data_IF_511881030347
#
_entry.id   IF_511881030347
#
_cell.length_a   1.000
_cell.length_b   1.000
_cell.length_c   1.000
_cell.angle_alpha   90.00
_cell.angle_beta   90.00
_cell.angle_gamma   90.00
#
_symmetry.space_group_name_H-M   'P 1'
#
loop_
_entity.id
_entity.type
_entity.pdbx_description
1 polymer ?
#
# COMPACT_ATOMS: atom_id res chain seq x y z
N UNK A 1 22.62 -2.89 13.23
CA UNK A 1 21.08 -2.73 12.67
C UNK A 1 20.15 -2.42 13.85
N UNK A 2 19.71 -1.22 14.38
CA UNK A 2 19.12 -0.69 14.94
C UNK A 2 17.48 -0.19 15.01
N UNK A 3 16.75 -1.11 16.32
CA UNK A 3 15.66 -0.56 16.54
C UNK A 3 14.62 -0.56 15.87
N UNK A 4 14.36 0.25 14.65
CA UNK A 4 13.35 0.69 14.48
C UNK A 4 12.23 -0.50 13.79
N UNK A 5 12.33 -1.64 13.50
CA UNK A 5 11.78 -2.48 13.05
C UNK A 5 11.68 -3.69 14.16
N UNK A 6 11.22 -4.03 15.33
CA UNK A 6 11.11 -4.87 15.67
C UNK A 6 9.71 -5.73 15.88
N UNK A 7 9.68 -7.08 15.32
CA UNK A 7 8.15 -7.63 15.26
C UNK A 7 8.20 -8.88 16.55
N UNK A 8 8.25 -8.12 17.60
CA UNK A 8 7.32 -8.95 18.88
C UNK A 8 5.91 -9.33 18.86
N UNK A 9 4.91 -9.07 17.82
CA UNK A 9 3.84 -9.67 17.77
C UNK A 9 3.69 -10.99 16.92
N UNK A 10 2.29 -11.54 16.64
CA UNK A 10 2.13 -12.37 15.77
C UNK A 10 1.53 -11.87 14.30
N UNK A 11 1.71 -12.29 13.43
CA UNK A 11 1.86 -12.06 12.16
C UNK A 11 1.74 -12.90 10.81
N UNK A 12 0.99 -13.10 10.22
CA UNK A 12 1.14 -14.07 9.12
C UNK A 12 2.82 -13.43 7.99
N UNK A 13 3.55 -11.88 8.43
CA UNK A 13 4.04 -11.48 7.74
C UNK A 13 5.30 -11.95 7.18
N UNK A 14 6.04 -13.22 8.04
CA UNK A 14 7.29 -13.91 7.83
C UNK A 14 6.81 -15.18 6.82
N UNK A 15 5.67 -15.78 6.98
CA UNK A 15 5.31 -16.49 5.80
C UNK A 15 5.04 -15.92 4.41
N UNK A 16 4.27 -14.57 4.68
CA UNK A 16 4.04 -13.83 3.11
C UNK A 16 5.16 -13.09 2.35
N UNK A 17 6.25 -13.34 3.61
CA UNK A 17 7.41 -12.50 2.58
C UNK A 17 7.79 -13.71 2.53
N UNK A 18 8.29 -14.50 2.77
CA UNK A 18 8.80 -15.71 1.83
C UNK A 18 7.75 -16.24 0.78
N UNK A 19 6.78 -16.24 0.90
CA UNK A 19 6.29 -16.90 -0.47
C UNK A 19 6.08 -15.74 -1.49
N UNK A 20 5.96 -14.69 -1.09
CA UNK A 20 6.36 -13.28 -2.09
C UNK A 20 7.35 -13.60 -2.57
N UNK A 21 8.16 -13.64 -1.89
CA UNK A 21 10.26 -14.17 -2.62
C UNK A 21 9.74 -15.08 -3.21
N UNK A 22 9.18 -16.19 -3.22
CA UNK A 22 9.04 -17.21 -4.20
C UNK A 22 8.45 -17.18 -4.73
N UNK A 23 7.45 -16.11 -5.15
CA UNK A 23 5.96 -16.35 -6.59
C UNK A 23 5.91 -15.10 -6.86
N UNK A 24 6.77 -14.16 -6.79
CA UNK A 24 6.42 -13.02 -7.28
C UNK A 24 8.28 -12.53 -7.63
N UNK A 25 8.00 -11.55 -8.69
CA UNK A 25 9.59 -11.30 -9.51
C UNK A 25 9.41 -10.21 -9.80
N UNK A 26 10.58 -10.00 -9.83
CA UNK A 26 10.88 -7.80 -9.85
C UNK A 26 10.45 -7.78 -11.24
N UNK A 27 9.99 -6.86 -11.59
CA UNK A 27 9.14 -6.60 -12.74
C UNK A 27 9.84 -5.70 -13.59
N UNK A 28 11.36 -4.99 -13.48
CA UNK A 28 11.72 -4.18 -14.36
C UNK A 28 13.26 -4.22 -13.78
N UNK A 29 14.28 -3.76 -14.23
CA UNK A 29 15.73 -3.26 -14.51
C UNK A 29 16.81 -4.15 -14.50
N UNK A 30 18.16 -4.49 -13.99
CA UNK A 30 19.10 -5.71 -14.12
C UNK A 30 18.60 -6.87 -13.38
N UNK A 31 17.36 -6.36 -12.56
CA UNK A 31 16.90 -7.71 -11.36
C UNK A 31 16.03 -8.81 -12.25
N UNK A 32 14.98 -7.89 -13.53
CA UNK A 32 14.08 -8.24 -14.07
C UNK A 32 13.89 -10.38 -13.91
N UNK A 33 13.03 -10.49 -13.69
CA UNK A 33 12.52 -11.65 -13.24
C UNK A 33 13.24 -12.99 -12.65
N UNK A 34 14.12 -12.23 -11.57
CA UNK A 34 14.37 -11.94 -10.12
C UNK A 34 13.84 -12.59 -8.97
N UNK A 35 13.65 -13.37 -7.60
CA UNK A 35 12.64 -12.94 -6.95
C UNK A 35 12.59 -11.62 -6.54
N UNK A 36 11.10 -11.27 -6.23
CA UNK A 36 10.97 -10.36 -5.92
C UNK A 36 11.32 -10.10 -4.51
N UNK A 37 12.55 -9.37 -3.51
CA UNK A 37 12.22 -9.66 -1.73
C UNK A 37 11.83 -7.81 -1.53
N UNK A 38 11.22 -7.98 -0.50
CA UNK A 38 10.82 -7.25 0.25
C UNK A 38 12.08 -5.91 0.99
N UNK A 39 11.95 -4.71 1.38
CA UNK A 39 13.04 -4.28 2.17
C UNK A 39 12.55 -4.26 3.84
N UNK A 40 13.41 -3.99 4.25
CA UNK A 40 12.78 -3.97 5.69
C UNK A 40 11.76 -3.36 6.07
N UNK A 41 11.73 -1.81 5.34
CA UNK A 41 10.52 -1.38 5.72
C UNK A 41 9.56 -1.51 4.89
N UNK A 42 9.75 -2.00 3.52
CA UNK A 42 8.30 -3.14 2.61
C UNK A 42 8.10 -4.43 4.10
N UNK A 43 8.72 -4.98 4.46
CA UNK A 43 7.95 -6.09 5.10
C UNK A 43 7.71 -5.59 6.82
N UNK A 44 8.29 -4.45 7.25
CA UNK A 44 7.24 -4.30 8.29
C UNK A 44 5.92 -3.68 8.08
N UNK A 45 5.55 -2.76 7.04
CA UNK A 45 4.40 -2.63 6.23
C UNK A 45 3.59 -4.06 6.46
N UNK A 46 3.88 -4.78 5.23
CA UNK A 46 3.69 -6.39 5.54
C UNK A 46 3.15 -6.97 6.78
N UNK A 47 4.14 -6.96 7.64
CA UNK A 47 4.27 -7.47 9.24
C UNK A 47 2.63 -6.97 9.65
N UNK A 48 2.99 -5.48 10.19
CA UNK A 48 1.71 -4.70 10.46
C UNK A 48 0.29 -5.28 9.69
N UNK A 49 -0.08 -5.36 8.40
CA UNK A 49 -0.77 -5.50 7.32
C UNK A 49 -0.97 -6.95 8.06
N UNK A 50 -0.59 -7.89 8.18
CA UNK A 50 -0.90 -9.28 8.60
C UNK A 50 -0.76 -9.18 10.28
N UNK A 51 -0.39 -8.68 11.14
CA UNK A 51 -0.56 -8.96 11.98
C UNK A 51 -1.99 -9.12 12.84
N UNK A 52 -2.01 -10.44 13.29
CA UNK A 52 -3.05 -11.39 14.23
C UNK A 52 -3.21 -10.62 15.69
N UNK A 53 -4.23 -10.49 15.74
CA UNK A 53 -4.72 -10.73 17.51
C UNK A 53 -4.36 -11.60 18.16
N UNK A 54 -3.54 -11.96 19.27
CA UNK A 54 -2.99 -13.06 20.22
C UNK A 54 -4.89 -13.65 20.38
N UNK A 55 -5.78 -13.35 20.67
CA UNK A 55 -7.20 -13.29 21.45
C UNK A 55 -7.85 -14.16 19.69
N UNK A 56 -7.16 -13.92 19.02
CA UNK A 56 -8.15 -13.90 17.60
C UNK A 56 -9.08 -15.64 17.39
N UNK A 57 -9.62 -15.40 17.17
CA UNK A 57 -10.93 -16.54 16.95
C UNK A 57 -10.94 -17.19 15.72
N UNK A 58 -10.66 -18.79 16.18
CA UNK A 58 -11.00 -19.74 14.75
C UNK A 58 -12.04 -20.59 14.79
N UNK A 59 -12.23 -20.48 13.45
CA UNK A 59 -13.50 -21.64 13.04
C UNK A 59 -13.09 -22.34 12.13
N UNK A 60 -12.80 -23.78 12.15
CA UNK A 60 -12.08 -24.62 11.35
C UNK A 60 -13.10 -24.32 10.28
N UNK A 61 -12.40 -24.83 8.93
CA UNK A 61 -13.68 -24.85 7.77
C UNK A 61 -14.79 -26.18 7.42
N UNK A 62 -14.52 -26.97 8.24
CA UNK A 62 -15.50 -27.65 8.13
C UNK A 62 -16.39 -27.68 9.47
N UNK A 63 -16.60 -26.57 10.17
CA UNK A 63 -17.43 -26.13 10.75
C UNK A 63 -18.27 -24.93 10.53
N UNK A 64 -17.30 -23.97 9.25
CA UNK A 64 -18.09 -23.04 8.33
C UNK A 64 -19.63 -23.46 8.54
N UNK A 65 -20.82 -22.38 8.54
CA UNK A 65 -22.02 -22.53 8.33
C UNK A 65 -22.50 -20.98 8.05
N UNK A 66 -23.56 -20.97 7.81
CA UNK A 66 -24.15 -19.35 7.69
C UNK A 66 -24.30 -18.83 8.73
N UNK A 67 -24.62 -20.04 10.03
CA UNK A 67 -24.91 -19.38 11.63
C UNK A 67 -23.25 -19.38 12.28
N UNK A 68 -22.71 -20.37 11.76
CA UNK A 68 -20.78 -20.06 12.34
C UNK A 68 -20.20 -19.59 10.94
N UNK A 69 -19.56 -18.05 11.05
CA UNK A 69 -18.91 -17.96 9.92
C UNK A 69 -17.67 -18.20 9.68
N UNK A 70 -16.73 -18.27 9.39
CA UNK A 70 -15.20 -18.22 8.98
C UNK A 70 -15.07 -16.91 9.77
N UNK A 71 -13.82 -16.85 10.51
CA UNK A 71 -13.19 -15.50 10.88
C UNK A 71 -12.27 -14.92 9.50
N UNK A 72 -12.17 -13.61 9.23
CA UNK A 72 -11.38 -13.18 8.39
C UNK A 72 -10.93 -11.99 8.98
N UNK A 73 -11.45 -10.50 8.54
CA UNK A 73 -10.56 -9.63 9.28
C UNK A 73 -10.38 -9.22 10.92
N UNK A 74 -11.97 -9.76 11.00
CA UNK A 74 -12.13 -9.93 12.70
C UNK A 74 -10.17 -10.64 13.43
N UNK A 75 -9.62 -11.12 12.41
CA UNK A 75 -8.81 -11.81 13.15
C UNK A 75 -7.59 -11.12 13.54
N UNK A 76 -7.58 -10.18 12.39
CA UNK A 76 -6.12 -9.04 12.28
C UNK A 76 -6.79 -7.46 13.39
N UNK A 77 -5.21 -7.26 13.83
CA UNK A 77 -5.18 -5.81 14.30
C UNK A 77 -5.97 -4.69 13.99
N UNK A 78 -5.44 -4.64 12.56
CA UNK A 78 -5.74 -3.88 11.43
C UNK A 78 -6.52 -4.11 10.52
N UNK A 79 -7.99 -3.27 10.18
CA UNK A 79 -8.56 -3.44 9.19
C UNK A 79 -8.13 -1.90 7.74
N UNK A 80 -7.12 -1.35 8.18
CA UNK A 80 -6.61 -0.85 7.44
C UNK A 80 -5.43 -0.01 7.48
N UNK A 81 -4.53 -0.20 6.47
CA UNK A 81 -2.95 0.47 6.30
C UNK A 81 -2.96 1.69 6.06
N UNK A 82 -2.31 2.43 5.90
CA UNK A 82 -1.57 3.93 5.17
C UNK A 82 0.06 3.87 5.48
N UNK A 83 0.27 3.76 3.94
CA UNK A 83 1.74 4.14 3.82
C UNK A 83 1.62 4.94 3.36
N UNK A 84 2.57 6.12 3.78
CA UNK A 84 3.49 7.66 3.18
C UNK A 84 4.88 7.23 3.00
N UNK A 85 5.45 7.62 1.58
CA UNK A 85 6.61 7.65 1.66
C UNK A 85 6.72 8.04 0.21
N UNK A 86 8.62 8.74 -0.13
CA UNK A 86 8.68 9.83 -0.80
C UNK A 86 8.51 9.23 -2.28
N UNK A 87 8.79 10.00 -3.59
CA UNK A 87 8.41 9.22 -4.85
C UNK A 87 9.58 8.17 -4.87
N UNK A 88 9.50 7.23 -5.57
CA UNK A 88 9.80 6.13 -6.17
C UNK A 88 10.65 5.16 -5.34
N UNK A 89 10.39 5.35 -4.29
CA UNK A 89 10.83 4.51 -2.34
C UNK A 89 10.72 3.02 -2.77
N UNK A 90 9.90 2.72 -3.95
CA UNK A 90 9.41 1.19 -4.19
C UNK A 90 7.96 0.60 -3.52
N UNK A 91 7.03 1.89 -3.88
CA UNK A 91 5.47 1.65 -3.41
C UNK A 91 5.11 0.79 -4.26
N UNK A 92 5.26 1.59 -5.29
CA UNK A 92 4.14 0.31 -6.88
C UNK A 92 4.73 -0.70 -6.84
N UNK A 93 5.84 -1.14 -7.07
CA UNK A 93 6.17 -2.87 -6.76
C UNK A 93 5.87 -3.33 -5.52
N UNK A 94 5.47 -3.00 -4.39
CA UNK A 94 5.19 -3.62 -3.51
C UNK A 94 3.57 -3.55 -2.89
N UNK A 95 3.08 -2.85 -3.61
CA UNK A 95 1.82 -2.76 -3.59
C UNK A 95 1.22 -3.77 -4.44
N UNK A 96 1.97 -4.09 -5.66
CA UNK A 96 1.65 -5.21 -6.90
C UNK A 96 1.89 -6.34 -6.53
N UNK A 97 3.50 -6.53 -5.34
CA UNK A 97 3.14 -8.09 -4.67
C UNK A 97 2.15 -7.89 -3.51
N UNK A 98 2.07 -7.13 -2.64
CA UNK A 98 0.80 -7.00 -1.85
C UNK A 98 -0.62 -8.22 -2.54
N UNK A 99 -1.55 -7.33 -3.93
CA UNK A 99 -2.20 -7.62 -4.27
C UNK A 99 -2.29 -9.13 -4.56
N UNK A 100 -0.64 -9.76 -5.30
CA UNK A 100 -0.62 -11.28 -5.41
C UNK A 100 -0.71 -12.26 -4.67
N UNK A 101 -0.24 -11.52 -3.47
CA UNK A 101 -0.53 -12.17 -2.48
C UNK A 101 -1.71 -11.94 -1.77
N UNK A 102 -2.91 -10.86 -1.34
CA UNK A 102 -3.93 -11.34 -1.41
C UNK A 102 -4.73 -12.28 -2.18
N UNK A 103 -4.60 -12.09 -3.46
CA UNK A 103 -5.13 -13.05 -4.75
C UNK A 103 -4.56 -14.59 -4.26
N UNK A 104 -3.76 -14.49 -3.92
CA UNK A 104 -3.37 -16.17 -4.11
C UNK A 104 -2.16 -16.99 -2.97
N UNK A 105 -1.82 -15.99 -1.85
CA UNK A 105 -1.19 -16.21 -0.84
C UNK A 105 -2.14 -16.55 0.32
N UNK A 106 -0.78 -16.82 1.59
CA UNK A 106 -1.97 -16.88 2.81
C UNK A 106 -2.38 -15.92 3.46
N UNK A 107 -3.27 -15.42 3.01
CA UNK A 107 -3.45 -14.57 4.05
C UNK A 107 -4.76 -14.34 4.55
N UNK A 108 -5.06 -15.29 4.60
CA UNK A 108 -6.37 -16.02 6.31
C UNK A 108 -5.99 -16.63 7.19
N UNK A 109 -6.13 -16.18 8.47
CA UNK A 109 -5.22 -16.88 9.81
C UNK A 109 -6.38 -18.17 9.71
N UNK A 110 -5.38 -19.11 9.57
CA UNK A 110 -5.59 -20.05 9.77
C UNK A 110 -5.30 -21.53 11.03
N UNK A 111 -5.56 -20.59 12.51
CA UNK A 111 -5.28 -21.31 13.78
C UNK A 111 -3.77 -21.23 14.00
N UNK A 112 -3.32 -21.34 14.86
CA UNK A 112 -1.86 -21.33 16.04
C UNK A 112 -0.93 -22.66 15.57
N UNK A 113 0.32 -22.29 15.38
CA UNK A 113 0.94 -23.95 14.64
C UNK A 113 1.71 -24.54 16.35
N UNK A 114 1.19 -25.65 15.30
CA UNK A 114 1.92 -26.49 16.41
C UNK A 114 3.41 -27.16 15.81
N UNK A 115 3.88 -27.96 16.99
CA UNK A 115 5.42 -28.53 16.15
C UNK A 115 5.25 -29.76 15.24
N UNK A 116 5.71 -29.03 14.29
CA UNK A 116 5.80 -29.74 13.30
C UNK A 116 4.40 -29.72 11.69
N UNK A 117 4.12 -28.29 12.29
CA UNK A 117 3.20 -27.70 10.91
C UNK A 117 3.52 -27.02 10.24
N UNK A 118 3.57 -26.47 9.02
CA UNK A 118 4.19 -26.24 7.80
C UNK A 118 2.82 -25.82 6.72
N UNK A 119 3.31 -24.53 6.65
CA UNK A 119 2.51 -23.99 4.97
C UNK A 119 3.12 -24.90 3.80
N UNK A 120 1.94 -25.43 3.10
CA UNK A 120 2.27 -26.24 1.94
C UNK A 120 1.37 -25.71 0.83
N UNK A 121 2.12 -25.16 -0.19
CA UNK A 121 1.46 -24.89 -1.14
C UNK A 121 0.51 -26.04 -1.92
N UNK A 122 1.12 -26.74 -2.08
CA UNK A 122 0.17 -28.06 -2.51
C UNK A 122 -1.11 -28.84 -2.02
N UNK A 123 -1.46 -28.23 -0.66
CA UNK A 123 -2.81 -28.22 0.24
C UNK A 123 -3.56 -27.28 -0.34
N UNK A 124 -2.99 -26.24 -0.92
CA UNK A 124 -4.23 -25.32 -1.56
C UNK A 124 -4.10 -25.50 -3.08
N UNK A 125 -3.81 -26.73 -3.56
CA UNK A 125 -3.99 -27.24 -5.32
C UNK A 125 -2.65 -26.34 -5.81
N UNK A 126 -1.70 -25.62 -5.34
CA UNK A 126 -0.87 -25.00 -5.97
C UNK A 126 0.74 -25.67 -6.40
N UNK A 127 0.74 -26.08 -7.69
CA UNK A 127 1.80 -27.20 -7.90
C UNK A 127 3.41 -26.51 -7.80
N UNK A 128 3.75 -25.33 -7.42
CA UNK A 128 5.20 -24.59 -7.15
C UNK A 128 6.14 -25.23 -6.43
N UNK A 129 5.20 -25.89 -5.43
CA UNK A 129 6.38 -27.20 -4.29
C UNK A 129 6.84 -26.23 -3.09
N UNK A 130 6.31 -24.52 -2.67
CA UNK A 130 6.71 -23.91 -1.81
C UNK A 130 6.21 -24.59 -0.44
N UNK A 131 6.96 -24.22 0.43
CA UNK A 131 6.89 -25.00 1.72
C UNK A 131 7.27 -23.91 2.89
N UNK A 132 6.79 -23.54 3.99
CA UNK A 132 7.24 -22.59 4.79
C UNK A 132 6.96 -24.16 6.13
N UNK A 133 8.07 -23.91 7.19
CA UNK A 133 7.58 -24.57 8.52
C UNK A 133 7.63 -23.29 9.50
N UNK A 134 6.17 -23.79 10.13
CA UNK A 134 6.37 -22.81 11.30
C UNK A 134 7.14 -23.18 12.66
N UNK A 135 7.28 -21.94 13.48
CA UNK A 135 7.50 -22.07 14.78
C UNK A 135 6.01 -22.40 15.56
N UNK A 136 6.20 -23.68 16.55
CA UNK A 136 5.31 -23.46 17.50
C UNK A 136 4.28 -22.29 17.90
N UNK A 137 3.56 -22.42 17.81
CA UNK A 137 2.37 -20.79 18.30
C UNK A 137 2.72 -18.99 17.06
N UNK A 138 3.13 -19.77 15.92
CA UNK A 138 3.21 -18.54 15.08
C UNK A 138 1.62 -18.81 14.53
N UNK A 139 1.00 -17.63 14.18
CA UNK A 139 -0.14 -17.59 13.09
C UNK A 139 0.09 -18.11 12.24
N UNK A 140 -0.80 -19.41 11.54
CA UNK A 140 -1.04 -19.78 10.50
C UNK A 140 -2.18 -19.27 9.39
N UNK A 141 -1.75 -19.57 8.08
CA UNK A 141 -1.95 -18.43 7.71
C UNK A 141 -3.05 -19.65 5.93
N UNK A 142 -3.67 -19.41 5.38
CA UNK A 142 -4.25 -20.25 4.20
C UNK A 142 -4.90 -19.18 3.62
N UNK A 143 -5.03 -19.44 2.11
CA UNK A 143 -5.49 -18.72 1.01
C UNK A 143 -7.28 -17.88 1.36
N UNK A 144 -6.77 -16.68 1.00
CA UNK A 144 -9.17 -16.57 0.78
C UNK A 144 -9.81 -17.04 0.06
N UNK A 145 -11.27 -17.70 0.41
CA UNK A 145 -11.74 -18.54 -0.65
C UNK A 145 -12.23 -18.40 -1.38
N UNK A 146 -12.51 -17.01 -1.85
CA UNK A 146 -13.37 -16.47 -2.20
C UNK A 146 -12.89 -14.62 -3.14
N UNK A 147 -11.43 -14.45 -3.42
CA UNK A 147 -10.77 -13.34 -3.38
C UNK A 147 -11.34 -12.29 -4.23
N UNK A 148 -11.81 -11.30 -3.92
CA UNK A 148 -12.25 -10.18 -4.82
C UNK A 148 -11.61 -8.77 -4.68
N UNK A 149 -10.26 -8.60 -5.44
CA UNK A 149 -9.81 -7.18 -4.96
C UNK A 149 -10.13 -5.91 -6.11
N UNK A 150 -9.67 -4.93 -5.81
CA UNK A 150 -9.73 -3.58 -6.48
C UNK A 150 -8.63 -2.90 -6.05
N UNK A 151 -8.02 -3.17 -7.35
CA UNK A 151 -6.52 -1.83 -7.60
C UNK A 151 -7.21 -0.38 -8.00
N UNK A 152 -6.98 0.31 -7.51
CA UNK A 152 -7.47 1.71 -7.10
C UNK A 152 -6.63 2.83 -7.32
N UNK A 153 -6.78 3.77 -8.79
CA UNK A 153 -6.61 5.01 -8.99
C UNK A 153 -6.92 5.83 -9.34
N UNK A 154 -6.56 7.13 -8.76
CA UNK A 154 -7.45 8.53 -9.56
C UNK A 154 -7.91 7.92 -11.47
N UNK A 155 -6.66 8.17 -11.98
CA UNK A 155 -6.99 7.81 -13.67
C UNK A 155 -6.33 6.42 -14.13
N UNK A 156 -6.69 6.23 -15.00
CA UNK A 156 -6.59 4.61 -16.05
C UNK A 156 -4.89 5.03 -15.78
N UNK A 157 -4.26 6.11 -16.56
CA UNK A 157 -2.50 5.60 -16.59
C UNK A 157 -2.13 5.85 -15.25
N UNK A 158 -2.78 6.44 -13.90
CA UNK A 158 -2.06 6.05 -12.96
C UNK A 158 -2.02 4.48 -12.41
N UNK A 159 -3.25 3.83 -12.89
CA UNK A 159 -3.50 2.46 -12.49
C UNK A 159 -2.46 1.62 -12.90
N UNK A 160 -2.20 2.42 -14.21
CA UNK A 160 -1.11 1.79 -15.14
C UNK A 160 0.26 1.24 -14.55
N UNK A 161 0.84 2.40 -13.63
CA UNK A 161 1.59 2.09 -12.09
C UNK A 161 2.03 1.03 -11.65
N UNK A 162 0.74 0.48 -11.21
CA UNK A 162 0.54 -0.82 -10.31
C UNK A 162 0.38 -1.68 -10.65
N UNK A 163 -0.58 -2.01 -12.06
CA UNK A 163 -1.27 -2.55 -12.69
C UNK A 163 -0.10 -3.60 -13.75
N UNK A 164 0.98 -2.77 -14.11
CA UNK A 164 2.00 -3.03 -14.84
C UNK A 164 3.09 -4.00 -14.48
N UNK A 165 3.63 -3.67 -12.89
CA UNK A 165 4.24 -4.01 -11.91
C UNK A 165 3.87 -5.95 -11.82
N UNK A 166 2.74 -5.91 -11.32
CA UNK A 166 2.03 -6.71 -11.47
C UNK A 166 1.95 -7.69 -12.12
N UNK A 167 1.56 -7.05 -13.64
CA UNK A 167 1.22 -8.49 -14.64
C UNK A 167 2.90 -8.56 -14.84
N UNK A 168 4.12 -8.23 -14.63
CA UNK A 168 5.27 -8.58 -15.01
C UNK A 168 5.59 -9.25 -13.84
N UNK A 169 5.30 -9.32 -12.72
CA UNK A 169 5.35 -10.24 -11.25
C UNK A 169 4.84 -11.75 -11.86
N UNK A 170 3.34 -11.42 -12.05
CA UNK A 170 2.47 -12.76 -12.35
C UNK A 170 3.32 -13.62 -13.98
N UNK A 171 3.72 -12.68 -15.07
CA UNK A 171 3.91 -13.51 -16.67
C UNK A 171 5.80 -13.54 -16.38
N UNK A 172 6.23 -13.23 -15.11
CA UNK A 172 8.00 -13.61 -15.04
C UNK A 172 8.30 -14.63 -13.79
N UNK A 173 6.87 -14.77 -13.11
CA UNK A 173 6.69 -15.68 -11.94
C UNK A 173 6.31 -17.22 -12.65
N UNK A 174 6.12 -18.25 -11.21
CA UNK A 174 5.22 -18.97 -11.44
C UNK A 174 3.32 -18.34 -11.23
N UNK A 175 3.13 -17.27 -10.36
CA UNK A 175 1.98 -16.85 -10.36
C UNK A 175 0.97 -16.74 -11.75
N UNK A 176 2.09 -17.12 -13.04
CA UNK A 176 1.11 -17.13 -13.74
C UNK A 176 0.08 -18.26 -14.19
N UNK A 177 0.29 -19.44 -13.54
CA UNK A 177 -0.84 -20.46 -13.46
C UNK A 177 -1.54 -20.36 -12.26
N UNK A 178 -1.86 -19.54 -11.56
CA UNK A 178 -2.97 -18.93 -10.67
C UNK A 178 -3.83 -17.64 -11.28
N UNK A 179 -2.51 -16.66 -11.51
CA UNK A 179 -3.40 -15.26 -12.03
C UNK A 179 -3.40 -14.98 -13.37
N UNK A 180 -4.23 -15.37 -14.46
CA UNK A 180 -4.74 -15.02 -15.65
C UNK A 180 -5.11 -13.73 -15.76
N UNK A 181 -4.04 -12.88 -16.88
CA UNK A 181 -4.38 -11.59 -17.12
C UNK A 181 -5.37 -11.39 -17.86
N UNK A 182 -6.50 -10.71 -18.14
CA UNK A 182 -7.14 -10.63 -18.90
C UNK A 182 -7.42 -8.30 -19.05
N UNK A 183 -7.98 -7.87 -20.22
CA UNK A 183 -7.83 -6.91 -20.97
C UNK A 183 -8.47 -5.63 -19.09
N UNK A 184 -9.30 -6.40 -18.68
CA UNK A 184 -10.08 -5.57 -17.86
C UNK A 184 -10.14 -5.88 -16.59
N UNK A 185 -9.72 -6.87 -16.40
CA UNK A 185 -9.08 -7.75 -14.75
C UNK A 185 -7.88 -8.78 -14.62
N UNK A 186 -7.57 -9.27 -13.86
CA UNK A 186 -6.76 -10.59 -13.63
C UNK A 186 -8.14 -11.71 -13.03
N UNK A 187 -8.03 -12.34 -13.49
CA UNK A 187 -9.13 -13.99 -13.28
C UNK A 187 -7.89 -14.74 -12.05
N UNK A 188 -8.24 -14.87 -10.52
CA UNK A 188 -7.88 -15.65 -9.63
C UNK A 188 -8.50 -17.03 -10.38
N UNK A 189 -7.54 -18.46 -10.63
CA UNK A 189 -8.16 -19.69 -10.52
C UNK A 189 -7.61 -20.21 -9.47
N UNK A 190 -8.91 -21.27 -8.76
CA UNK A 190 -8.70 -21.75 -7.39
C UNK A 190 -8.20 -23.13 -8.22
N UNK A 191 -7.37 -23.84 -7.50
CA UNK A 191 -6.40 -24.69 -8.37
C UNK A 191 -7.31 -25.99 -7.77
N UNK A 192 -7.78 -27.14 -8.73
CA UNK A 192 -8.49 -28.35 -7.72
C UNK A 192 -9.65 -28.01 -7.84
N UNK A 193 -10.27 -27.14 -8.33
CA UNK A 193 -11.86 -26.86 -9.06
C UNK A 193 -12.15 -27.36 -10.73
N UNK A 194 -13.69 -27.71 -10.53
CA UNK A 194 -13.73 -28.14 -11.92
C UNK A 194 -13.87 -26.48 -12.85
N UNK A 195 -13.19 -26.61 -14.23
CA UNK A 195 -13.25 -25.21 -14.97
C UNK A 195 -14.22 -24.95 -15.11
N UNK A 196 -15.56 -25.04 -15.05
CA UNK A 196 -16.92 -24.95 -15.06
C UNK A 196 -17.19 -22.87 -14.59
N UNK A 197 -16.83 -23.44 -13.33
CA UNK A 197 -16.85 -22.47 -11.97
C UNK A 197 -16.16 -21.30 -12.25
N UNK A 198 -14.46 -21.76 -12.70
CA UNK A 198 -13.53 -20.35 -13.10
C UNK A 198 -13.97 -19.68 -14.43
N UNK A 199 -15.37 -20.43 -15.11
CA UNK A 199 -16.00 -19.73 -15.73
C UNK A 199 -16.78 -18.09 -15.96
N UNK A 200 -17.25 -17.95 -14.34
CA UNK A 200 -17.92 -17.01 -13.41
C UNK A 200 -17.20 -15.78 -13.51
N UNK A 201 -15.66 -16.18 -13.50
CA UNK A 201 -15.04 -14.79 -12.92
C UNK A 201 -15.30 -14.04 -11.16
N UNK A 202 -15.91 -15.02 -10.70
CA UNK A 202 -16.01 -14.28 -9.20
C UNK A 202 -15.05 -14.13 -9.02
N UNK A 203 -13.85 -15.06 -8.76
CA UNK A 203 -12.33 -14.34 -8.09
C UNK A 203 -11.24 -13.80 -8.92
N UNK A 204 -11.58 -12.28 -8.94
CA UNK A 204 -10.39 -11.88 -9.79
C UNK A 204 -9.92 -10.73 -8.85
N UNK A 205 -8.74 -9.86 -9.45
CA UNK A 205 -8.42 -8.31 -8.99
C UNK A 205 -8.88 -7.94 -10.43
N UNK A 206 -9.97 -6.61 -10.01
CA UNK A 206 -10.50 -5.31 -10.81
C UNK A 206 -9.74 -4.29 -10.85
N UNK A 207 -9.47 -3.58 -11.64
CA UNK A 207 -9.05 -1.98 -11.76
C UNK A 207 -10.59 -1.53 -11.51
N UNK A 208 -10.31 -0.10 -10.68
CA UNK A 208 -11.59 1.13 -10.33
C UNK A 208 -10.35 2.36 -10.30
N UNK A 209 -11.13 3.19 -10.69
CA UNK A 209 -10.98 4.42 -11.29
C UNK A 209 -12.07 5.62 -11.01
N UNK A 210 -11.82 7.00 -10.81
CA UNK A 210 -13.27 7.95 -10.33
C UNK A 210 -14.03 7.59 -11.04
N UNK A 211 -13.78 7.30 -12.85
CA UNK A 211 -15.27 6.48 -13.58
C UNK A 211 -15.63 5.36 -13.31
N UNK A 212 -15.18 4.53 -13.01
CA UNK A 212 -15.83 3.16 -12.72
C UNK A 212 -16.42 2.54 -12.20
N UNK A 213 -17.30 3.31 -11.57
CA UNK A 213 -18.07 3.34 -10.01
C UNK A 213 -18.99 1.89 -9.85
N UNK A 214 -19.60 1.28 -10.99
CA UNK A 214 -20.35 0.45 -11.23
C UNK A 214 -19.70 -0.64 -10.05
N UNK A 215 -18.49 -0.79 -10.14
CA UNK A 215 -17.62 -2.02 -9.10
C UNK A 215 -17.50 -1.69 -7.86
N UNK A 216 -17.84 -0.72 -7.12
CA UNK A 216 -18.11 -0.22 -5.82
C UNK A 216 -19.08 -1.08 -4.98
N UNK A 217 -20.30 -1.47 -5.67
CA UNK A 217 -21.25 -2.83 -4.60
C UNK A 217 -20.37 -4.40 -4.68
N UNK A 218 -19.42 -4.31 -4.97
CA UNK A 218 -18.94 -5.62 -5.30
C UNK A 218 -18.40 -6.38 -3.77
N UNK A 219 -18.52 -7.04 -3.50
CA UNK A 219 -18.08 -8.01 -2.15
C UNK A 219 -16.99 -8.09 -2.27
N UNK A 220 -15.89 -7.11 -1.83
CA UNK A 220 -14.34 -7.42 -2.02
C UNK A 220 -13.74 -7.28 -0.61
N UNK A 221 -12.76 -8.52 -0.45
CA UNK A 221 -11.61 -8.73 0.17
C UNK A 221 -11.10 -7.82 0.13
N UNK A 222 -10.13 -7.40 -0.95
CA UNK A 222 -9.03 -6.50 -0.13
C UNK A 222 -9.23 -5.38 -1.19
N UNK A 223 -8.96 -3.77 -1.16
CA UNK A 223 -8.46 -2.54 -1.82
C UNK A 223 -7.46 -2.09 -1.70
N UNK A 224 -6.48 -2.46 -2.88
CA UNK A 224 -5.40 -1.56 -2.72
C UNK A 224 -5.47 0.29 -3.42
N UNK A 225 -5.55 0.78 -2.45
CA UNK A 225 -5.87 2.60 -3.48
C UNK A 225 -4.66 3.45 -3.33
N UNK A 226 -4.18 3.58 -4.52
CA UNK A 226 -2.70 4.44 -5.44
C UNK A 226 -3.13 5.97 -4.79
N UNK A 227 -1.74 6.51 -4.89
CA UNK A 227 -1.90 8.03 -4.94
C UNK A 227 -3.21 8.48 -3.81
N UNK A 228 -3.79 7.82 -2.87
CA UNK A 228 -4.38 8.20 -1.82
C UNK A 228 -4.46 9.60 -1.28
N UNK A 229 -3.59 10.38 -1.53
CA UNK A 229 -3.49 11.31 -1.12
C UNK A 229 -3.46 12.55 -2.25
N UNK A 230 -3.97 12.67 -3.48
CA UNK A 230 -4.99 13.26 -4.61
C UNK A 230 -6.33 13.12 -4.76
N UNK A 231 -7.01 11.77 -3.78
CA UNK A 231 -8.30 11.35 -3.28
C UNK A 231 -9.19 12.98 -2.87
N UNK A 232 -9.90 13.65 -3.46
CA UNK A 232 -10.45 14.78 -2.95
C UNK A 232 -11.76 14.42 -3.24
N UNK A 233 -12.86 15.73 -2.57
CA UNK A 233 -14.04 15.62 -2.75
C UNK A 233 -14.64 16.02 -4.05
N UNK A 234 -13.63 16.26 -5.15
CA UNK A 234 -13.75 17.37 -6.16
C UNK A 234 -13.88 16.66 -7.04
N UNK A 235 -12.27 15.19 -7.40
CA UNK A 235 -12.33 14.24 -8.00
C UNK A 235 -13.61 13.29 -7.92
N UNK A 236 -13.96 13.57 -6.62
CA UNK A 236 -15.04 12.14 -6.24
C UNK A 236 -14.16 10.49 -5.87
N UNK A 237 -13.16 10.78 -5.83
CA UNK A 237 -12.43 9.68 -5.06
C UNK A 237 -12.61 9.55 -3.71
N UNK A 238 -12.47 10.39 -2.59
CA UNK A 238 -12.67 9.96 -1.63
C UNK A 238 -14.37 8.96 -1.38
N UNK A 239 -15.26 9.19 -2.28
CA UNK A 239 -16.14 8.41 -2.20
C UNK A 239 -16.01 7.02 -2.82
N UNK A 240 -15.31 6.92 -3.56
CA UNK A 240 -14.84 5.36 -4.02
C UNK A 240 -14.18 4.97 -3.18
N UNK A 241 -13.34 5.52 -2.13
CA UNK A 241 -12.71 4.89 -1.45
C UNK A 241 -13.28 4.19 0.05
N UNK A 242 -14.50 5.23 0.19
CA UNK A 242 -14.98 5.03 1.18
C UNK A 242 -16.20 3.89 1.01
N UNK A 243 -16.60 3.91 -0.23
CA UNK A 243 -17.80 2.61 -0.31
C UNK A 243 -16.52 1.35 -0.65
N UNK A 244 -15.76 1.19 -1.36
CA UNK A 244 -14.69 0.21 -0.79
C UNK A 244 -14.07 -0.28 0.58
N UNK A 245 -14.27 0.97 1.03
CA UNK A 245 -14.09 0.47 2.72
C UNK A 245 -15.13 -0.09 3.53
N UNK A 246 -16.03 0.75 2.93
CA UNK A 246 -17.76 -0.03 3.43
C UNK A 246 -18.09 -1.63 2.96
N UNK A 247 -17.75 -1.64 1.64
CA UNK A 247 -18.14 -3.03 1.54
C UNK A 247 -17.06 -4.11 1.72
N UNK A 248 -15.27 -3.22 2.15
CA UNK A 248 -14.51 -4.57 2.81
C UNK A 248 -15.13 -5.46 4.12
N UNK A 249 -15.52 -3.68 4.40
CA UNK A 249 -15.81 -4.08 6.36
C UNK A 249 -17.02 -5.18 6.52
N UNK A 250 -17.88 -5.12 5.71
CA UNK A 250 -18.99 -6.12 5.08
C UNK A 250 -18.59 -7.10 5.48
N UNK A 251 -17.57 -7.54 4.58
CA UNK A 251 -17.40 -9.04 3.91
C UNK A 251 -16.00 -9.53 4.35
N UNK A 252 -15.89 -9.28 5.25
CA UNK A 252 -14.58 -9.91 6.31
C UNK A 252 -13.18 -9.02 5.43
N UNK A 253 -13.29 -8.22 4.52
CA UNK A 253 -11.95 -7.43 3.74
C UNK A 253 -11.53 -6.79 4.84
N UNK A 254 -10.17 -6.07 3.95
CA UNK A 254 -9.39 -5.00 4.34
C UNK A 254 -9.09 -3.57 3.03
N UNK A 255 -8.62 -3.17 3.93
CA UNK A 255 -8.08 -1.89 2.87
C UNK A 255 -6.59 -1.26 3.23
N UNK A 256 -5.87 -1.39 1.64
CA UNK A 256 -4.39 -0.29 2.04
C UNK A 256 -4.36 1.17 1.48
N UNK A 257 -4.29 2.07 1.59
CA UNK A 257 -3.50 3.00 1.17
C UNK A 257 -2.52 3.81 0.92
N UNK A 258 -1.80 3.96 -0.26
CA UNK A 258 -0.83 4.09 -0.67
C UNK A 258 -0.99 5.92 -1.47
N UNK A 259 0.98 6.82 -0.97
CA UNK A 259 0.60 7.75 -1.01
C UNK A 259 1.93 8.55 -0.95
N UNK A 260 2.10 9.83 -1.63
CA UNK A 260 3.29 10.35 -1.13
C UNK A 260 2.54 11.59 -0.43
N UNK A 261 3.66 12.37 0.63
CA UNK A 261 3.13 13.46 0.84
C UNK A 261 2.16 14.46 0.41
N UNK A 262 0.87 14.34 0.94
CA UNK A 262 -0.25 15.26 0.57
C UNK A 262 -0.07 16.85 0.76
N UNK A 263 -0.99 17.34 -0.16
CA UNK A 263 -1.45 18.83 0.25
C UNK A 263 -2.32 18.64 1.32
N UNK A 264 -2.15 19.27 2.96
CA UNK A 264 -3.30 19.27 4.17
C UNK A 264 -4.04 20.75 3.38
N UNK A 265 -3.96 21.49 2.56
CA UNK A 265 -4.95 21.90 2.16
C UNK A 265 -6.02 21.55 1.43
N UNK A 266 -5.98 20.26 0.91
CA UNK A 266 -6.70 19.79 0.08
C UNK A 266 -7.81 18.65 0.76
N UNK A 267 -7.28 18.39 2.18
CA UNK A 267 -8.46 17.94 2.95
C UNK A 267 -8.60 16.13 1.84
N UNK A 268 -7.83 15.50 1.38
CA UNK A 268 -7.39 13.97 1.07
C UNK A 268 -7.74 13.24 1.70
N UNK A 269 -8.23 12.18 1.09
CA UNK A 269 -8.75 10.69 1.83
C UNK A 269 -7.47 10.47 2.60
N UNK A 270 -6.18 10.68 1.65
CA UNK A 270 -4.64 9.72 2.52
C UNK A 270 -5.03 10.99 4.46
N UNK A 271 -5.05 12.31 3.96
CA UNK A 271 -4.94 13.11 4.87
C UNK A 271 -6.03 12.92 6.31
N UNK A 272 -7.33 12.20 6.01
CA UNK A 272 -8.97 12.12 6.79
C UNK A 272 -8.15 10.75 7.46
N UNK A 273 -7.66 9.59 6.68
CA UNK A 273 -7.39 8.79 7.78
C UNK A 273 -5.87 8.53 8.19
N UNK A 274 -5.14 9.51 8.02
CA UNK A 274 -4.14 9.93 8.97
C UNK A 274 -4.20 10.15 10.58
N UNK A 275 -5.43 11.43 9.96
CA UNK A 275 -5.86 12.51 11.30
C UNK A 275 -7.31 11.99 11.89
N UNK A 276 -7.14 10.62 11.43
CA UNK A 276 -8.67 9.91 12.37
C UNK A 276 -8.31 9.10 13.48
N UNK A 277 -7.00 8.82 13.85
CA UNK A 277 -6.40 8.51 14.92
C UNK A 277 -6.87 6.91 15.51
N UNK A 278 -7.46 6.65 14.57
CA UNK A 278 -8.28 5.49 14.97
C UNK A 278 -7.55 4.06 15.10
N UNK A 279 -7.42 3.62 16.31
CA UNK A 279 -6.66 2.39 16.91
C UNK A 279 -6.41 1.36 16.11
N UNK A 280 -7.33 1.16 15.17
CA UNK A 280 -7.05 -0.16 14.33
C UNK A 280 -6.95 0.12 12.82
N UNK A 281 -6.01 1.56 12.86
CA UNK A 281 -5.61 1.58 11.29
C UNK A 281 -3.97 1.87 11.65
N UNK A 282 -3.59 0.99 10.96
CA UNK A 282 -1.95 1.19 10.89
C UNK A 282 -1.41 2.21 10.29
N UNK A 283 -0.21 3.07 10.38
CA UNK A 283 0.27 4.37 9.81
C UNK A 283 1.69 4.13 9.64
N UNK A 284 1.95 3.26 8.09
CA UNK A 284 3.47 3.71 7.92
C UNK A 284 3.82 5.61 7.42
N UNK A 285 4.42 6.23 8.19
CA UNK A 285 4.74 7.50 7.69
C UNK A 285 6.20 8.04 8.60
N UNK A 286 7.15 8.12 7.78
CA UNK A 286 8.70 8.55 8.27
C UNK A 286 8.14 9.98 7.92
N UNK A 287 7.61 10.86 8.63
CA UNK A 287 7.31 12.43 8.61
C UNK A 287 8.33 13.39 9.45
N UNK A 288 9.56 13.88 8.90
CA UNK A 288 10.80 14.28 9.01
C UNK A 288 10.07 14.90 9.96
N UNK A 289 9.02 16.43 10.03
CA UNK A 289 8.89 17.03 11.07
C UNK A 289 8.79 16.29 12.28
N UNK A 290 8.71 14.95 12.61
CA UNK A 290 8.62 14.24 13.98
C UNK A 290 9.83 13.36 13.84
N UNK A 291 10.55 13.41 12.80
CA UNK A 291 12.13 12.70 13.62
C UNK A 291 12.75 13.35 14.00
N UNK A 292 13.35 12.78 15.03
CA UNK A 292 14.34 13.78 16.10
C UNK A 292 15.64 13.55 15.46
N UNK A 293 15.84 12.89 14.99
CA UNK A 293 17.49 12.97 13.87
C UNK A 293 17.45 14.00 12.68
N UNK A 294 16.25 14.61 12.76
CA UNK A 294 16.38 15.76 11.99
C UNK A 294 16.16 17.32 12.77
N UNK A 295 16.42 17.50 13.61
CA UNK A 295 16.29 18.31 14.61
C UNK A 295 17.65 19.30 14.88
N UNK A 296 17.77 20.47 14.77
CA UNK A 296 18.70 21.29 14.85
C UNK A 296 19.27 21.49 16.73
N UNK A 297 20.33 21.98 17.01
CA UNK A 297 20.24 21.96 18.49
C UNK A 297 19.54 22.41 19.41
N UNK A 298 18.58 23.78 18.68
CA UNK A 298 17.46 24.52 19.32
C UNK A 298 16.67 23.74 19.51
N UNK A 299 16.67 22.51 18.49
CA UNK A 299 14.69 21.35 18.75
C UNK A 299 14.29 22.05 17.68
N UNK A 300 14.57 22.90 16.84
CA UNK A 300 14.19 23.34 15.56
C UNK A 300 13.69 22.11 14.44
N UNK A 301 12.99 21.74 13.26
CA UNK A 301 13.03 21.24 12.34
C UNK A 301 13.98 21.45 11.91
N UNK A 302 14.80 20.64 10.76
CA UNK A 302 15.57 20.68 9.33
C UNK A 302 14.90 21.08 8.05
N UNK A 303 15.12 22.60 7.99
CA UNK A 303 14.98 22.78 6.51
C UNK A 303 15.11 22.58 5.19
N UNK A 304 14.33 21.89 3.98
CA UNK A 304 14.91 21.66 2.96
C UNK A 304 14.77 22.57 2.29
N UNK A 305 14.91 23.78 2.35
CA UNK A 305 15.82 24.55 1.64
C UNK A 305 17.12 24.79 1.78
N UNK A 306 17.77 24.90 3.18
CA UNK A 306 19.25 24.43 2.99
C UNK A 306 19.83 23.13 2.69
N UNK A 307 21.00 22.77 2.04
CA UNK A 307 21.51 22.14 1.44
C UNK A 307 21.68 20.77 2.16
N UNK A 308 22.35 21.40 3.22
CA UNK A 308 22.77 20.54 4.22
C UNK A 308 21.94 19.75 4.92
N UNK A 309 20.99 20.51 5.35
CA UNK A 309 19.82 19.86 6.17
C UNK A 309 18.39 19.01 5.44
N UNK A 310 18.53 19.33 3.82
CA UNK A 310 17.64 18.45 2.82
C UNK A 310 18.71 17.12 2.95
N UNK A 311 19.68 17.40 2.62
CA UNK A 311 20.56 15.79 2.17
C UNK A 311 20.05 14.92 3.54
N UNK A 312 20.10 15.32 4.77
CA UNK A 312 19.90 14.43 5.77
C UNK A 312 18.49 13.96 5.60
N UNK A 313 17.54 15.10 5.53
CA UNK A 313 16.07 14.78 5.51
C UNK A 313 16.05 14.04 4.40
N UNK A 314 16.78 13.53 2.92
CA UNK A 314 16.49 12.40 1.82
C UNK A 314 17.01 10.99 2.42
N UNK A 315 18.36 11.59 3.14
CA UNK A 315 18.76 9.85 3.66
C UNK A 315 17.58 9.42 4.76
N UNK A 316 17.15 10.56 5.74
CA UNK A 316 15.73 9.39 6.51
C UNK A 316 15.21 9.05 5.72
N UNK A 317 14.30 9.98 4.92
CA UNK A 317 13.28 9.32 4.37
C UNK A 317 12.96 8.64 3.45
N UNK A 318 14.50 8.24 2.62
CA UNK A 318 14.37 6.92 1.61
C UNK A 318 15.19 5.61 2.08
N UNK A 319 15.96 5.74 3.43
CA UNK A 319 16.25 4.90 4.84
C UNK A 319 15.60 3.65 4.28
N UNK A 320 16.48 2.86 3.65
CA UNK A 320 16.20 1.46 3.38
C UNK A 320 15.63 1.19 1.49
N UNK A 321 15.30 2.07 1.00
CA UNK A 321 15.45 1.92 -0.46
C UNK A 321 16.64 2.38 -1.33
N UNK A 322 17.55 1.14 -1.58
CA UNK A 322 19.07 0.87 -1.81
C UNK A 322 18.84 1.34 -3.25
N UNK A 323 17.56 1.08 -4.11
CA UNK A 323 17.84 1.48 -5.28
C UNK A 323 17.47 3.13 -5.69
N UNK A 324 17.38 3.99 -4.78
CA UNK A 324 17.67 5.16 -5.45
C UNK A 324 18.49 6.08 -4.96
N UNK A 325 19.04 6.33 -5.91
CA UNK A 325 20.31 7.74 -6.57
C UNK A 325 19.69 8.96 -5.40
N UNK A 326 20.27 9.48 -4.33
CA UNK A 326 19.73 10.19 -3.62
C UNK A 326 20.64 11.53 -4.00
N UNK A 327 21.54 11.56 -5.01
CA UNK A 327 22.05 12.62 -5.59
C UNK A 327 21.52 13.21 -6.96
N UNK A 328 20.97 11.70 -7.60
CA UNK A 328 19.80 12.21 -8.45
C UNK A 328 18.38 12.81 -8.16
N UNK A 329 18.04 12.59 -6.78
CA UNK A 329 17.04 12.88 -6.09
C UNK A 329 17.68 14.22 -5.70
N UNK A 330 18.43 15.20 -5.19
CA UNK A 330 18.91 16.18 -4.66
C UNK A 330 18.53 16.76 -5.98
N UNK A 331 19.51 16.52 -7.13
CA UNK A 331 19.68 17.15 -8.59
C UNK A 331 18.04 17.78 -8.79
N UNK A 332 17.55 16.69 -8.75
CA UNK A 332 15.97 17.33 -9.53
C UNK A 332 14.96 17.88 -8.37
N UNK A 333 15.42 17.74 -6.99
CA UNK A 333 14.33 18.59 -6.01
C UNK A 333 14.98 20.03 -5.93
N UNK A 334 16.61 20.17 -6.41
CA UNK A 334 16.55 21.73 -6.76
C UNK A 334 16.40 21.98 -7.47
N UNK A 335 16.15 21.52 -8.81
CA UNK A 335 15.59 22.04 -10.32
C UNK A 335 14.31 22.20 -10.03
N UNK A 336 13.48 21.31 -9.37
CA UNK A 336 12.08 21.74 -9.13
C UNK A 336 11.67 23.09 -7.89
N UNK A 337 12.61 23.15 -7.08
CA UNK A 337 12.33 23.74 -5.87
C UNK A 337 12.38 25.74 -6.88
N UNK A 338 13.46 25.62 -7.92
CA UNK A 338 13.27 26.84 -8.35
C UNK A 338 12.10 27.18 -9.44
N UNK A 339 10.66 26.35 -9.32
CA UNK A 339 9.74 26.63 -9.81
C UNK A 339 8.40 26.07 -8.93
N UNK A 340 8.29 25.35 -7.59
CA UNK A 340 7.53 24.54 -7.21
C UNK A 340 8.52 24.45 -5.59
N UNK A 341 8.49 25.04 -5.00
CA UNK A 341 9.21 24.61 -3.61
C UNK A 341 8.36 23.43 -2.99
N UNK A 342 7.11 24.00 -2.59
CA UNK A 342 6.60 23.19 -1.93
C UNK A 342 6.50 21.71 -2.64
N UNK A 343 6.11 21.45 -4.04
CA UNK A 343 5.87 20.43 -4.25
C UNK A 343 7.34 19.39 -4.26
N UNK A 344 8.40 20.18 -4.27
CA UNK A 344 9.49 19.62 -4.18
C UNK A 344 10.40 18.60 -3.06
N UNK A 345 9.46 19.80 -2.08
CA UNK A 345 9.76 19.01 -0.45
C UNK A 345 8.57 18.39 -0.07
N UNK A 346 7.43 17.84 -0.90
CA UNK A 346 6.26 16.82 -0.65
C UNK A 346 6.79 15.79 -1.22
N UNK A 347 6.99 16.01 -2.66
CA UNK A 347 7.15 14.53 -3.28
C UNK A 347 8.92 14.14 -2.76
N UNK A 348 9.75 14.98 -2.64
CA UNK A 348 10.93 14.32 -2.46
C UNK A 348 11.15 14.36 -1.07
N UNK A 349 10.89 15.42 -0.45
CA UNK A 349 11.56 15.26 1.41
C UNK A 349 9.91 14.96 1.76
N UNK A 350 9.40 14.29 1.63
CA UNK A 350 8.02 13.65 2.29
C UNK A 350 7.39 14.46 3.76
N UNK A 351 7.21 15.48 2.98
CA UNK A 351 7.19 16.57 4.28
C UNK A 351 5.44 17.12 3.97
N UNK A 352 4.61 17.14 4.76
CA UNK A 352 3.47 17.81 4.57
C UNK A 352 3.19 19.39 4.40
N UNK A 353 3.56 19.87 3.47
CA UNK A 353 3.50 21.20 2.95
C UNK A 353 2.32 21.81 2.30
N UNK A 354 1.82 22.90 2.48
CA UNK A 354 1.02 23.15 1.81
C UNK A 354 0.96 24.41 0.47
N UNK A 355 0.49 23.76 -0.89
CA UNK A 355 0.41 24.38 -2.20
C UNK A 355 0.52 25.41 -1.84
N UNK A 356 1.67 26.40 -2.80
CA UNK A 356 1.79 27.44 -2.63
C UNK A 356 -0.06 27.98 -4.31
N UNK A 357 -0.99 28.16 -2.88
CA UNK A 357 -2.08 28.49 -3.85
C UNK A 357 -1.85 30.17 -4.53
N UNK A 358 -1.30 30.40 -5.65
CA UNK A 358 -1.41 31.77 -6.23
C UNK A 358 -2.91 32.36 -5.83
N UNK A 359 -2.89 32.76 -4.20
CA UNK A 359 -3.94 34.23 -3.85
C UNK A 359 -3.65 35.23 -4.76
N UNK A 360 -2.28 35.80 -5.14
CA UNK A 360 -1.90 37.00 -5.66
C UNK A 360 -0.85 36.40 -6.78
N UNK A 361 -0.33 36.91 -7.94
CA UNK A 361 0.68 37.14 -8.23
C UNK A 361 1.90 38.25 -7.17
N UNK A 362 2.87 38.19 -7.01
CA UNK A 362 3.72 38.98 -6.51
C UNK A 362 3.23 40.07 -7.42
N UNK A 363 3.05 40.97 -6.40
CA UNK A 363 2.76 42.83 -7.14
C UNK A 363 1.62 43.01 -7.54
N UNK A 364 0.18 42.20 -7.59
CA UNK A 364 -0.93 42.13 -7.93
C UNK A 364 -1.58 43.15 -7.19
N UNK A 365 -1.67 43.03 -5.85
CA UNK A 365 -2.12 43.47 -4.66
C UNK A 365 -1.75 45.33 -5.14
N UNK A 366 -0.74 45.62 -5.00
CA UNK A 366 -0.15 46.68 -5.26
C UNK A 366 -0.18 47.37 -6.96
N UNK A 367 -0.58 46.65 -8.19
CA UNK A 367 -1.14 46.68 -9.18
C UNK A 367 -2.54 47.46 -9.15
N UNK A 368 -3.43 46.84 -8.29
CA UNK A 368 -4.85 47.61 -8.06
C UNK A 368 -4.89 48.25 -7.68
N UNK A 369 -3.83 49.19 -6.94
CA UNK A 369 -3.93 50.54 -5.94
C UNK A 369 -3.55 51.68 -6.90
N UNK A 370 -2.23 51.41 -7.83
CA UNK A 370 -1.82 52.02 -8.72
C UNK A 370 -2.17 53.24 -9.76
N UNK A 371 -3.70 52.56 -9.65
CA UNK A 371 -4.41 53.67 -10.33
C UNK A 371 -5.34 54.42 -9.37
N UNK A 372 -5.77 54.42 -8.21
CA UNK A 372 -6.40 54.94 -7.19
C UNK A 372 -6.05 56.46 -6.87
N UNK A 373 -6.57 57.34 -7.73
CA UNK A 373 -6.39 58.85 -7.70
C UNK A 373 -6.43 59.28 -5.75
N UNK A 374 -5.37 59.89 -5.28
CA UNK A 374 -5.56 60.79 -4.00
C UNK A 374 -6.68 60.66 -3.62
N UNK A 375 -7.82 60.64 -2.96
CA UNK A 375 -8.85 61.26 -2.29
C UNK A 375 -8.63 62.08 -1.71
N UNK A 376 -8.91 63.57 -2.17
CA UNK A 376 -8.57 65.19 -1.51
C UNK A 376 -9.06 65.35 0.03
#
# INVERSE_FOLDING_TARGET
>A
MGAEFTVDFPTLGDLNDAWITAHCRQPDGPLRGRPFRLADWQFWVLANRLRIREDAAYVPPEEVTVDNPMVLNQAFTYRQTLTVGPQKTGKGPTEAAFVADEAAGPVIFDDWAKAGDAYRCSDWGCPCGFEFPYEPGEPKGRPHPSPLIQLTANSEDQVANAYRPLKAMIQLGPLKRLLLVRDTFIRILRPGTDGEDDGLDLDRIDIVTSSARSRLGNPISDAEQDEAGLYTKSNGMIDVADTQRRGAAGMGGRTHAWTNAWDPAENSYAQQVYESGAPDVFVFYRNPDLDPRLRREDGTPYSFLNKRERRRILEVVYEGSPWVNLDSVEAEAVALMKKDPNQAERFFGNRLVQGAGAWLDEGAWAKAYAGTPAMA
#
